data_IF_551230933403
#
_entry.id   IF_551230933403
#
_cell.length_a   1.000
_cell.length_b   1.000
_cell.length_c   1.000
_cell.angle_alpha   90.00
_cell.angle_beta   90.00
_cell.angle_gamma   90.00
#
_symmetry.space_group_name_H-M   'P 1'
#
loop_
_entity.id
_entity.type
_entity.pdbx_description
1 polymer ?
#
# COMPACT_ATOMS: atom_id res chain seq x y z
N UNK A 1 -44.47 -24.18 7.21
CA UNK A 1 -44.12 -24.06 8.49
C UNK A 1 -44.19 -25.37 9.15
N UNK A 2 -43.81 -25.90 9.63
CA UNK A 2 -43.66 -26.54 10.81
C UNK A 2 -42.30 -26.38 11.91
N UNK A 3 -42.17 -25.72 12.75
CA UNK A 3 -42.20 -25.33 14.27
C UNK A 3 -40.62 -25.44 14.93
N UNK A 4 -40.58 -24.58 14.90
CA UNK A 4 -39.05 -24.24 15.65
C UNK A 4 -39.30 -24.97 16.89
N UNK A 5 -38.10 -25.59 17.86
CA UNK A 5 -37.66 -26.23 18.90
C UNK A 5 -37.03 -25.26 19.35
N UNK A 6 -37.36 -25.02 20.76
CA UNK A 6 -36.61 -24.40 21.85
C UNK A 6 -36.43 -25.72 22.56
N UNK A 7 -35.52 -25.53 23.93
CA UNK A 7 -34.45 -25.85 24.81
C UNK A 7 -35.56 -26.69 25.94
N UNK A 8 -35.56 -28.04 26.21
CA UNK A 8 -35.82 -28.07 27.41
C UNK A 8 -35.00 -29.47 28.28
N UNK A 9 -33.90 -28.99 29.02
CA UNK A 9 -34.03 -29.75 30.90
C UNK A 9 -33.20 -28.76 31.52
N UNK A 10 -33.98 -28.41 32.65
CA UNK A 10 -33.08 -27.84 33.88
C UNK A 10 -32.14 -28.88 34.39
N UNK A 11 -31.17 -28.50 35.30
CA UNK A 11 -29.92 -29.51 35.18
C UNK A 11 -30.19 -30.14 36.61
N UNK A 12 -30.17 -31.77 36.20
CA UNK A 12 -29.71 -33.01 37.62
C UNK A 12 -28.66 -32.70 38.30
N UNK A 13 -28.93 -33.31 39.38
CA UNK A 13 -28.35 -32.71 40.47
C UNK A 13 -26.69 -33.43 40.26
N UNK A 14 -25.86 -32.44 41.05
CA UNK A 14 -24.44 -32.00 40.78
C UNK A 14 -24.08 -33.34 41.12
N UNK A 15 -22.74 -33.59 39.71
CA UNK A 15 -21.75 -34.20 39.66
C UNK A 15 -20.35 -33.84 40.25
N UNK A 16 -19.64 -35.00 40.99
CA UNK A 16 -18.67 -34.20 42.05
C UNK A 16 -17.45 -34.04 40.81
N UNK A 17 -17.01 -32.45 41.47
CA UNK A 17 -15.88 -31.76 40.46
C UNK A 17 -15.01 -32.76 39.57
N UNK A 18 -14.54 -32.86 38.83
CA UNK A 18 -13.33 -33.40 38.15
C UNK A 18 -12.42 -32.53 39.08
N UNK A 19 -11.02 -33.36 38.92
CA UNK A 19 -9.83 -32.36 39.85
C UNK A 19 -9.12 -31.36 38.23
N UNK A 20 -8.72 -30.65 39.29
CA UNK A 20 -8.55 -28.78 38.14
C UNK A 20 -7.00 -29.70 37.23
N UNK A 21 -7.31 -28.95 36.32
CA UNK A 21 -5.90 -29.10 35.11
C UNK A 21 -4.94 -28.50 36.21
N UNK A 22 -3.51 -28.77 36.20
CA UNK A 22 -2.28 -27.80 37.09
C UNK A 22 -2.72 -26.76 35.96
N UNK A 23 -1.84 -25.61 37.01
CA UNK A 23 -1.95 -24.56 36.53
C UNK A 23 -0.53 -24.54 35.76
N UNK A 24 -0.89 -23.50 34.68
CA UNK A 24 0.25 -23.71 33.81
C UNK A 24 1.38 -23.03 34.39
N UNK A 25 3.17 -23.60 34.38
CA UNK A 25 4.22 -23.37 34.61
C UNK A 25 4.33 -21.90 34.66
N UNK A 26 4.65 -21.24 35.91
CA UNK A 26 4.75 -19.76 36.11
C UNK A 26 6.39 -19.97 35.38
N UNK A 27 6.92 -19.37 34.02
CA UNK A 27 8.16 -19.30 33.93
C UNK A 27 8.89 -18.42 34.28
N UNK A 28 9.35 -18.39 36.13
CA UNK A 28 10.31 -17.60 36.35
C UNK A 28 11.69 -18.30 36.31
N UNK A 29 11.92 -17.57 35.22
CA UNK A 29 13.27 -17.82 34.49
C UNK A 29 14.44 -17.63 35.84
N UNK A 30 14.92 -19.01 36.19
CA UNK A 30 16.07 -19.10 36.72
C UNK A 30 17.07 -18.41 36.39
N UNK A 31 18.05 -17.87 37.21
CA UNK A 31 19.13 -17.26 37.29
C UNK A 31 20.18 -17.94 36.47
N UNK A 32 19.96 -19.04 36.16
CA UNK A 32 21.05 -20.20 35.62
C UNK A 32 20.48 -20.12 34.07
N UNK A 33 19.33 -19.89 33.96
CA UNK A 33 18.83 -19.65 32.45
C UNK A 33 19.16 -18.43 32.09
N UNK A 34 18.93 -17.38 32.71
CA UNK A 34 19.28 -15.88 32.63
C UNK A 34 20.86 -15.92 31.84
N UNK A 35 21.72 -16.61 32.50
CA UNK A 35 23.16 -16.72 32.03
C UNK A 35 23.26 -17.49 30.67
N UNK A 36 22.32 -18.16 30.25
CA UNK A 36 22.35 -18.91 28.78
C UNK A 36 21.79 -18.17 28.04
N UNK A 37 21.10 -17.31 28.52
CA UNK A 37 20.93 -15.77 27.71
C UNK A 37 22.19 -14.86 27.44
N UNK A 38 22.74 -14.79 28.23
CA UNK A 38 23.81 -13.83 28.69
C UNK A 38 24.47 -13.95 27.37
N UNK A 39 25.14 -15.45 27.45
CA UNK A 39 25.82 -16.22 25.82
C UNK A 39 25.47 -15.41 24.49
N UNK A 40 24.10 -14.91 24.41
CA UNK A 40 24.17 -14.24 23.19
C UNK A 40 24.24 -13.31 23.00
N UNK A 41 24.30 -12.46 24.19
CA UNK A 41 24.93 -10.98 24.18
C UNK A 41 26.25 -11.03 23.97
N UNK A 42 27.23 -11.61 23.93
CA UNK A 42 28.63 -11.85 23.68
C UNK A 42 28.67 -12.14 22.33
N UNK A 43 27.82 -13.12 21.78
CA UNK A 43 27.71 -12.90 20.03
C UNK A 43 27.52 -11.69 19.71
N UNK A 44 27.02 -10.65 20.12
CA UNK A 44 26.77 -9.51 19.19
C UNK A 44 27.87 -8.75 19.50
N UNK A 45 29.82 -8.75 19.82
CA UNK A 45 30.65 -7.97 19.66
C UNK A 45 31.25 -8.07 18.48
N UNK A 46 30.96 -9.39 17.28
CA UNK A 46 31.37 -9.60 16.18
C UNK A 46 30.20 -8.94 15.08
N UNK A 47 28.98 -8.84 14.87
CA UNK A 47 27.78 -8.67 14.59
C UNK A 47 28.09 -7.09 14.25
N UNK A 48 27.88 -7.09 13.12
CA UNK A 48 27.82 -5.66 12.21
C UNK A 48 26.50 -5.08 13.21
N UNK A 49 26.67 -4.10 13.86
CA UNK A 49 25.56 -3.08 14.54
C UNK A 49 24.24 -2.74 13.63
N UNK A 50 24.27 -3.29 12.36
CA UNK A 50 23.39 -3.20 11.25
C UNK A 50 22.70 -4.54 11.36
N UNK A 51 23.49 -5.33 12.35
CA UNK A 51 22.50 -7.28 12.08
C UNK A 51 22.13 -7.17 13.43
N UNK A 52 22.37 -6.72 14.42
CA UNK A 52 21.37 -6.20 15.91
C UNK A 52 20.64 -5.75 15.60
N UNK A 53 20.79 -4.39 15.00
CA UNK A 53 19.43 -3.54 14.87
C UNK A 53 18.24 -4.18 14.11
N UNK A 54 18.79 -5.01 13.31
CA UNK A 54 17.64 -5.18 12.42
C UNK A 54 17.02 -7.13 12.96
N UNK A 55 17.80 -7.60 13.85
CA UNK A 55 17.38 -8.36 14.75
C UNK A 55 16.64 -7.82 15.73
N UNK A 56 16.51 -6.87 16.58
CA UNK A 56 15.64 -5.76 17.38
C UNK A 56 14.74 -5.31 16.42
N UNK A 57 14.72 -5.04 15.29
CA UNK A 57 13.25 -4.49 14.85
C UNK A 57 12.54 -5.45 14.46
N UNK A 58 13.33 -6.72 14.14
CA UNK A 58 12.05 -8.03 13.63
C UNK A 58 11.78 -8.48 15.55
N UNK A 59 12.53 -8.33 16.07
CA UNK A 59 11.92 -8.85 17.19
C UNK A 59 10.87 -8.11 18.08
N UNK A 60 10.51 -6.97 17.53
CA UNK A 60 9.53 -5.67 17.39
C UNK A 60 8.25 -5.76 16.66
N UNK A 61 8.53 -7.09 15.75
CA UNK A 61 7.75 -6.52 14.74
C UNK A 61 7.86 -5.95 13.50
N UNK A 62 9.02 -5.22 12.96
CA UNK A 62 9.15 -4.36 11.82
C UNK A 62 10.03 -5.11 10.90
N UNK A 63 10.05 -4.44 9.99
CA UNK A 63 10.88 -5.44 8.70
C UNK A 63 11.78 -4.05 8.98
N UNK A 64 12.05 -2.92 8.51
CA UNK A 64 13.35 -1.64 8.83
C UNK A 64 13.15 -1.31 10.19
N UNK A 65 14.77 -1.05 10.43
CA UNK A 65 15.50 -0.42 11.55
C UNK A 65 14.83 0.88 11.73
N UNK A 66 14.97 1.44 12.84
CA UNK A 66 14.23 3.16 12.79
C UNK A 66 15.28 3.47 12.01
N UNK A 67 16.60 3.52 12.18
CA UNK A 67 17.04 4.44 10.79
C UNK A 67 16.83 4.05 9.41
N UNK A 68 16.77 2.89 8.92
CA UNK A 68 16.09 2.41 7.81
C UNK A 68 14.86 3.48 7.41
N UNK A 69 14.14 3.06 8.17
CA UNK A 69 12.74 4.01 8.26
C UNK A 69 12.66 5.47 8.02
N UNK A 70 13.20 6.17 9.14
CA UNK A 70 13.95 7.45 8.96
C UNK A 70 14.54 7.94 7.67
N UNK A 71 14.93 7.02 7.02
CA UNK A 71 16.04 7.52 5.53
C UNK A 71 14.45 6.96 4.81
N UNK A 72 13.98 6.42 4.73
CA UNK A 72 12.96 5.83 3.90
C UNK A 72 11.82 6.88 3.42
N UNK A 73 11.78 7.64 4.89
CA UNK A 73 10.98 8.76 5.42
C UNK A 73 11.05 9.78 4.92
N UNK A 74 12.19 10.26 4.68
CA UNK A 74 12.79 11.13 4.42
C UNK A 74 12.91 11.21 2.62
N UNK A 75 13.58 10.20 1.89
CA UNK A 75 13.27 9.54 0.50
C UNK A 75 12.39 10.30 0.12
N UNK A 76 10.81 9.71 0.67
CA UNK A 76 9.60 9.85 0.35
C UNK A 76 9.18 11.33 0.34
N UNK A 77 9.59 12.25 1.27
CA UNK A 77 9.36 13.78 1.35
C UNK A 77 10.22 14.23 0.40
N UNK A 78 11.11 14.00 -0.31
CA UNK A 78 11.94 14.58 -1.70
C UNK A 78 10.91 13.96 -2.60
N UNK A 79 9.89 13.39 -3.03
CA UNK A 79 8.87 12.25 -4.17
C UNK A 79 7.90 13.46 -3.71
N UNK A 80 7.05 13.74 -2.60
CA UNK A 80 6.57 14.62 -2.47
C UNK A 80 6.61 15.70 -1.06
N UNK A 81 7.39 16.77 -1.54
CA UNK A 81 7.95 17.62 -0.34
C UNK A 81 6.71 18.18 0.51
N UNK A 82 6.51 18.79 1.68
CA UNK A 82 5.62 19.42 2.68
C UNK A 82 5.96 20.82 1.79
N UNK A 83 4.66 21.59 1.59
CA UNK A 83 4.80 22.82 1.49
C UNK A 83 3.55 23.62 2.00
N UNK A 84 2.42 23.83 1.52
CA UNK A 84 1.08 24.99 2.12
C UNK A 84 0.36 23.07 2.42
N UNK A 85 0.67 22.31 1.67
CA UNK A 85 -0.23 20.90 1.80
C UNK A 85 0.94 19.75 2.45
N UNK A 86 0.41 18.95 2.77
CA UNK A 86 1.14 17.24 3.65
C UNK A 86 2.14 16.97 2.94
N UNK A 87 3.40 16.49 3.28
CA UNK A 87 4.81 15.87 2.71
C UNK A 87 4.48 14.47 2.46
N UNK A 88 4.65 13.94 1.63
CA UNK A 88 4.78 12.02 1.83
C UNK A 88 4.66 11.66 3.07
N UNK A 89 5.72 12.21 4.09
CA UNK A 89 6.29 11.54 5.43
C UNK A 89 4.49 11.58 6.31
N UNK A 90 4.08 12.84 6.02
CA UNK A 90 3.10 13.18 6.76
C UNK A 90 1.54 12.36 6.16
N UNK A 91 1.81 12.15 4.77
CA UNK A 91 0.47 11.42 4.28
C UNK A 91 0.76 9.77 4.69
N UNK A 92 1.98 9.62 5.13
CA UNK A 92 2.39 8.01 5.61
C UNK A 92 2.65 7.15 4.45
N UNK A 93 3.78 7.77 3.37
CA UNK A 93 3.68 6.81 2.27
C UNK A 93 5.01 5.68 2.85
N UNK A 94 6.11 6.23 3.39
CA UNK A 94 6.70 4.96 3.99
C UNK A 94 6.13 3.81 4.71
N UNK A 95 5.20 4.07 5.59
CA UNK A 95 4.48 3.00 6.18
C UNK A 95 3.93 2.09 5.19
N UNK A 96 3.16 2.48 4.26
CA UNK A 96 2.41 1.85 3.27
C UNK A 96 3.56 1.12 3.02
N UNK A 97 4.91 1.71 2.15
CA UNK A 97 5.86 0.72 1.64
C UNK A 97 6.13 -0.42 2.52
N UNK A 98 6.07 -0.12 3.75
CA UNK A 98 7.02 -0.92 4.69
C UNK A 98 5.49 -2.06 5.22
N UNK A 99 4.68 -1.72 4.96
CA UNK A 99 3.30 -2.85 5.28
C UNK A 99 2.90 -3.58 3.95
N UNK A 100 3.13 -3.31 2.81
CA UNK A 100 3.40 -3.41 1.48
C UNK A 100 5.08 -5.01 1.40
N UNK A 101 5.84 -4.30 1.74
CA UNK A 101 7.01 -5.42 2.03
C UNK A 101 6.60 -6.58 3.10
N UNK A 102 5.76 -5.85 4.01
CA UNK A 102 5.76 -7.03 5.19
C UNK A 102 4.07 -7.61 4.55
N UNK A 103 3.84 -7.37 3.53
CA UNK A 103 2.14 -7.96 3.47
C UNK A 103 2.42 -9.81 3.65
N UNK A 104 2.81 -10.57 3.34
CA UNK A 104 2.95 -11.86 3.44
C UNK A 104 3.80 -12.91 4.97
N UNK A 105 3.60 -11.22 6.10
CA UNK A 105 4.14 -11.43 7.61
C UNK A 105 2.68 -12.04 8.14
N UNK A 106 1.72 -11.49 7.79
CA UNK A 106 0.58 -11.89 7.82
C UNK A 106 -0.15 -13.18 7.44
N UNK A 107 -1.13 -13.78 8.01
CA UNK A 107 -1.95 -14.88 7.61
C UNK A 107 -2.57 -15.29 6.74
N UNK A 108 -3.70 -14.08 6.60
CA UNK A 108 -3.93 -13.34 5.25
C UNK A 108 -3.09 -12.31 4.57
N UNK A 109 -2.63 -12.15 3.59
CA UNK A 109 -1.38 -11.13 2.87
C UNK A 109 -2.11 -9.98 2.51
N UNK A 110 -1.05 -8.91 3.16
CA UNK A 110 -2.23 -7.67 3.10
C UNK A 110 -2.22 -6.86 1.57
N UNK A 111 -2.26 -7.94 0.76
CA UNK A 111 -2.05 -7.36 -0.81
C UNK A 111 -3.58 -6.85 -1.27
N UNK A 112 -4.95 -7.63 -1.13
CA UNK A 112 -5.93 -7.04 -1.97
C UNK A 112 -6.97 -6.71 -0.95
N UNK A 113 -7.23 -5.70 -0.35
CA UNK A 113 -7.85 -5.44 0.17
C UNK A 113 -10.05 -6.02 -0.17
N UNK A 114 -10.95 -6.38 0.91
CA UNK A 114 -12.13 -6.65 0.57
C UNK A 114 -12.72 -5.64 -0.31
N UNK A 115 -14.22 -5.98 -0.53
CA UNK A 115 -15.31 -5.05 -1.20
C UNK A 115 -16.51 -5.72 -0.92
N UNK A 116 -17.85 -4.80 -1.52
CA UNK A 116 -17.66 -3.27 -2.36
C UNK A 116 -17.51 -2.67 -1.43
N UNK A 117 -17.46 -2.09 -0.17
CA UNK A 117 -17.22 -0.52 0.40
C UNK A 117 -16.34 -0.49 1.91
N UNK A 118 -15.91 1.05 1.55
CA UNK A 118 -15.43 1.26 2.45
C UNK A 118 -15.81 1.50 4.03
N UNK A 119 -17.40 2.37 4.51
CA UNK A 119 -18.01 2.24 5.16
C UNK A 119 -17.69 3.94 5.25
N UNK A 120 -17.06 4.90 4.34
CA UNK A 120 -17.19 6.19 4.62
C UNK A 120 -18.19 7.05 3.89
N UNK A 121 -18.95 6.14 2.96
CA UNK A 121 -20.13 6.41 2.49
C UNK A 121 -21.49 5.63 3.17
N UNK A 122 -22.41 6.65 3.50
CA UNK A 122 -23.84 5.71 3.20
C UNK A 122 -24.13 5.36 2.48
N UNK A 123 -25.55 4.53 2.22
CA UNK A 123 -26.54 3.82 1.15
C UNK A 123 -27.58 5.24 1.01
N UNK A 124 -27.82 5.48 -0.61
CA UNK A 124 -28.84 5.90 -0.88
C UNK A 124 -30.02 5.76 -0.99
N UNK A 125 -30.60 6.91 0.01
CA UNK A 125 -32.21 6.24 0.27
C UNK A 125 -32.75 6.36 -1.15
N UNK A 126 -33.54 5.21 -1.50
CA UNK A 126 -34.30 4.70 -3.02
C UNK A 126 -35.44 5.29 -3.37
N UNK A 127 -36.31 6.43 -2.57
CA UNK A 127 -37.00 7.04 -2.92
C UNK A 127 -36.86 8.87 -3.30
N UNK A 128 -36.07 9.04 -2.96
CA UNK A 128 -35.16 10.63 -2.79
C UNK A 128 -33.63 10.91 -3.13
N UNK A 129 -33.53 9.76 -3.13
CA UNK A 129 -31.82 9.80 -3.66
C UNK A 129 -31.00 10.76 -2.80
N UNK A 130 -31.50 10.77 -1.60
CA UNK A 130 -30.48 11.61 -0.20
C UNK A 130 -29.71 10.49 0.33
N UNK A 131 -28.50 11.08 1.15
CA UNK A 131 -28.14 10.03 2.14
C UNK A 131 -28.46 9.50 3.65
N UNK A 132 -28.47 7.86 2.77
CA UNK A 132 -29.87 7.26 4.40
C UNK A 132 -28.81 7.35 5.64
N UNK A 133 -29.47 7.03 6.63
CA UNK A 133 -28.96 6.71 8.06
C UNK A 133 -28.08 5.39 8.27
N UNK A 134 -28.31 4.43 6.97
CA UNK A 134 -27.46 2.99 7.04
C UNK A 134 -26.43 2.93 6.06
N UNK A 135 -25.26 2.56 6.29
CA UNK A 135 -23.84 2.37 6.09
C UNK A 135 -23.17 0.78 6.21
N UNK A 136 -22.73 0.53 5.18
CA UNK A 136 -22.47 -0.77 4.76
C UNK A 136 -21.24 -0.94 5.81
N UNK A 137 -20.65 -2.09 5.88
CA UNK A 137 -19.78 -2.97 7.04
C UNK A 137 -18.77 -2.52 6.02
N UNK A 138 -17.53 -2.08 6.85
CA UNK A 138 -16.16 -1.61 6.29
C UNK A 138 -15.55 -2.58 5.85
N UNK A 139 -15.73 -3.72 4.61
CA UNK A 139 -14.96 -4.94 4.15
C UNK A 139 -13.87 -4.27 3.66
N UNK A 140 -12.96 -3.07 3.15
CA UNK A 140 -11.77 -2.73 3.31
C UNK A 140 -10.92 -2.83 4.00
N UNK A 141 -11.13 -3.54 5.47
CA UNK A 141 -10.75 -3.63 6.79
C UNK A 141 -10.15 -4.84 6.28
N UNK A 142 -11.15 -6.17 5.71
CA UNK A 142 -10.85 -7.50 5.43
C UNK A 142 -10.18 -8.17 4.34
N UNK A 143 -8.77 -8.07 4.34
CA UNK A 143 -8.01 -8.40 3.14
C UNK A 143 -8.41 -9.57 2.80
N UNK A 144 -8.66 -10.04 1.25
CA UNK A 144 -8.55 -11.70 0.82
C UNK A 144 -7.67 -12.49 0.70
N UNK A 145 -7.72 -13.83 1.01
CA UNK A 145 -6.71 -15.01 0.36
C UNK A 145 -6.49 -14.63 -0.94
N UNK A 146 -5.28 -14.70 -1.60
CA UNK A 146 -4.83 -14.58 -2.70
C UNK A 146 -4.69 -16.31 -3.70
N UNK A 147 -5.04 -16.18 -4.86
CA UNK A 147 -5.22 -17.44 -5.56
C UNK A 147 -3.66 -17.97 -5.46
N UNK A 148 -3.38 -18.85 -5.83
CA UNK A 148 -2.35 -19.99 -6.11
C UNK A 148 -0.97 -19.08 -6.97
N UNK A 149 -1.35 -18.78 -8.16
CA UNK A 149 -0.85 -17.93 -9.31
C UNK A 149 -1.20 -16.50 -8.63
N UNK A 150 -1.59 -15.85 -8.37
CA UNK A 150 -1.48 -14.57 -7.06
C UNK A 150 -0.10 -14.68 -6.14
N UNK A 151 -0.60 -15.82 -5.22
CA UNK A 151 0.43 -15.58 -3.95
C UNK A 151 2.14 -16.25 -4.64
N UNK A 152 2.30 -16.79 -5.38
CA UNK A 152 3.49 -17.00 -6.51
C UNK A 152 3.78 -15.65 -6.75
N UNK A 153 3.07 -15.11 -7.47
CA UNK A 153 4.09 -13.78 -8.14
C UNK A 153 4.01 -12.77 -7.11
N UNK A 154 3.51 -12.80 -6.05
CA UNK A 154 3.78 -11.56 -5.06
C UNK A 154 4.91 -11.97 -4.46
N UNK A 155 4.98 -13.01 -3.96
CA UNK A 155 6.06 -13.95 -3.09
C UNK A 155 6.98 -13.69 -3.84
N UNK A 156 7.28 -14.16 -5.09
CA UNK A 156 8.42 -13.28 -6.03
C UNK A 156 8.59 -11.60 -6.28
N UNK A 157 7.72 -11.32 -5.94
CA UNK A 157 8.13 -9.66 -6.62
C UNK A 157 8.62 -9.36 -4.59
N UNK A 158 8.05 -9.90 -3.52
CA UNK A 158 8.65 -9.69 -2.35
C UNK A 158 10.00 -9.89 -1.93
N UNK A 159 10.02 -11.63 -2.25
CA UNK A 159 11.30 -12.17 -2.09
C UNK A 159 12.18 -12.13 -3.13
N UNK A 160 11.95 -12.29 -4.40
CA UNK A 160 12.68 -13.11 -5.33
C UNK A 160 12.30 -14.23 -5.73
N UNK A 161 12.48 -14.71 -7.38
CA UNK A 161 12.28 -15.79 -7.96
C UNK A 161 12.95 -17.01 -7.27
N UNK A 162 14.35 -16.36 -7.24
CA UNK A 162 15.12 -17.75 -6.56
C UNK A 162 14.59 -18.09 -4.62
N UNK A 163 14.26 -17.15 -4.27
CA UNK A 163 13.38 -17.86 -3.05
C UNK A 163 12.14 -18.42 -2.92
N UNK A 164 11.62 -18.48 -4.34
CA UNK A 164 10.01 -18.85 -4.18
C UNK A 164 9.80 -19.90 -5.11
N UNK A 165 9.10 -21.25 -4.93
CA UNK A 165 9.08 -22.17 -5.56
C UNK A 165 8.33 -21.90 -6.55
N UNK A 166 8.69 -21.83 -8.19
CA UNK A 166 7.68 -22.29 -9.01
C UNK A 166 7.82 -20.43 -9.73
N UNK A 167 8.92 -19.85 -9.28
CA UNK A 167 8.43 -18.54 -9.42
C UNK A 167 9.61 -18.09 -10.54
N UNK A 168 10.41 -19.17 -10.20
CA UNK A 168 11.99 -19.41 -11.40
C UNK A 168 11.57 -19.58 -12.58
N UNK A 169 10.50 -19.66 -13.37
CA UNK A 169 10.15 -20.46 -14.83
C UNK A 169 10.69 -19.42 -15.92
N UNK A 170 11.13 -18.06 -15.55
CA UNK A 170 11.53 -17.67 -16.75
C UNK A 170 12.67 -17.24 -16.09
N UNK A 171 13.66 -17.68 -15.42
CA UNK A 171 14.76 -17.02 -14.99
C UNK A 171 15.93 -17.63 -15.90
N UNK A 172 16.26 -18.18 -16.56
CA UNK A 172 16.91 -18.91 -17.54
C UNK A 172 16.87 -18.11 -19.01
N UNK A 173 15.97 -17.03 -19.25
CA UNK A 173 15.69 -16.00 -20.20
C UNK A 173 16.22 -14.79 -19.94
N UNK A 174 15.48 -14.59 -18.50
CA UNK A 174 15.17 -12.86 -18.72
C UNK A 174 16.33 -12.27 -17.28
N UNK A 175 16.77 -13.95 -16.32
CA UNK A 175 17.83 -13.40 -15.27
C UNK A 175 16.95 -13.30 -14.25
N UNK A 176 17.57 -13.89 -12.64
CA UNK A 176 16.83 -13.95 -11.57
C UNK A 176 15.87 -12.50 -11.18
N UNK A 177 14.78 -12.95 -10.76
CA UNK A 177 13.64 -11.47 -10.37
C UNK A 177 14.35 -11.20 -8.84
N UNK A 178 14.93 -9.81 -8.73
CA UNK A 178 15.24 -9.87 -7.17
C UNK A 178 14.04 -8.88 -6.44
N UNK A 179 13.99 -9.36 -5.25
CA UNK A 179 12.79 -9.20 -4.73
C UNK A 179 12.65 -7.76 -3.69
N UNK A 180 11.98 -6.69 -3.54
CA UNK A 180 11.61 -5.59 -3.07
C UNK A 180 12.23 -5.50 -1.96
N UNK A 181 11.67 -6.44 -1.21
CA UNK A 181 12.56 -6.02 0.49
C UNK A 181 14.32 -6.18 0.48
N UNK A 182 15.00 -7.21 -0.68
CA UNK A 182 16.02 -6.96 -0.87
C UNK A 182 16.25 -5.51 -1.92
N UNK A 183 16.17 -5.12 -2.12
CA UNK A 183 15.98 -3.61 -2.97
C UNK A 183 16.13 -3.31 -2.20
N UNK A 184 15.00 -2.75 -1.56
CA UNK A 184 14.72 -0.94 -0.19
C UNK A 184 15.64 -1.36 0.49
N UNK A 185 16.06 -2.73 0.86
CA UNK A 185 17.16 -2.94 2.29
C UNK A 185 18.71 -2.00 1.22
N UNK A 186 19.25 -2.57 -0.11
CA UNK A 186 20.32 -2.23 -0.38
C UNK A 186 20.63 -0.99 -0.89
N UNK A 187 19.25 -0.50 -1.55
CA UNK A 187 19.02 1.10 -2.02
C UNK A 187 19.15 1.96 -0.46
N UNK A 188 18.76 1.71 0.66
CA UNK A 188 18.54 2.49 2.02
C UNK A 188 19.95 2.92 2.25
N UNK A 189 20.85 1.62 1.95
CA UNK A 189 21.99 1.50 2.39
C UNK A 189 22.82 2.44 1.30
N UNK A 190 22.95 2.25 0.42
CA UNK A 190 23.38 2.73 -1.04
C UNK A 190 23.10 4.37 -0.36
N UNK A 191 22.01 4.81 -0.31
CA UNK A 191 21.65 6.06 0.22
C UNK A 191 22.41 6.88 1.23
N UNK A 192 22.28 6.13 2.16
CA UNK A 192 22.91 6.31 3.66
C UNK A 192 24.92 6.68 3.44
N UNK A 193 25.13 5.62 2.65
CA UNK A 193 26.21 5.88 2.47
C UNK A 193 27.03 6.98 1.67
N UNK A 194 26.17 7.48 0.46
CA UNK A 194 26.61 8.62 -0.13
C UNK A 194 26.21 9.70 0.56
N UNK A 195 24.76 9.77 1.56
CA UNK A 195 24.90 11.09 2.51
C UNK A 195 26.42 11.04 3.35
N UNK A 196 26.82 9.89 3.84
CA UNK A 196 27.57 10.38 4.52
C UNK A 196 29.15 10.37 3.78
N UNK A 197 29.15 10.26 2.74
CA UNK A 197 30.64 10.43 2.06
C UNK A 197 30.18 11.89 1.68
N UNK A 198 29.38 12.73 1.19
CA UNK A 198 29.18 13.90 0.73
C UNK A 198 29.07 14.77 1.73
N UNK A 199 28.75 14.41 2.87
CA UNK A 199 28.02 15.76 3.88
C UNK A 199 28.78 15.54 5.30
N UNK A 200 28.88 13.96 5.97
CA UNK A 200 29.28 13.31 7.24
C UNK A 200 28.28 13.04 7.72
N UNK A 201 27.36 12.95 7.10
CA UNK A 201 25.92 12.58 8.10
C UNK A 201 24.74 11.62 7.19
N UNK A 202 24.26 11.03 8.19
CA UNK A 202 23.41 10.40 7.71
C UNK A 202 22.28 11.13 7.02
N UNK A 203 21.56 10.60 5.82
CA UNK A 203 20.61 10.94 5.10
C UNK A 203 19.54 11.68 5.71
N UNK A 204 18.77 10.93 6.97
CA UNK A 204 17.77 11.62 7.73
C UNK A 204 18.14 12.91 8.52
N UNK A 205 19.69 12.85 8.75
CA UNK A 205 20.19 13.79 9.29
C UNK A 205 20.51 15.30 8.45
N UNK A 206 20.34 15.12 6.97
CA UNK A 206 20.64 15.80 6.19
C UNK A 206 19.50 17.36 5.90
N UNK A 207 20.22 18.24 6.23
CA UNK A 207 18.90 19.27 5.79
C UNK A 207 18.43 19.22 4.18
N UNK A 208 17.22 19.45 3.81
CA UNK A 208 16.50 19.02 2.86
C UNK A 208 17.45 19.68 1.32
N UNK A 209 17.98 20.30 1.25
CA UNK A 209 18.59 20.81 0.08
C UNK A 209 20.24 19.77 -0.30
N UNK A 210 20.40 19.64 0.58
CA UNK A 210 21.83 18.24 0.77
C UNK A 210 20.87 16.92 1.00
N UNK A 211 19.77 16.90 1.07
CA UNK A 211 18.66 15.60 0.63
C UNK A 211 18.67 15.62 -0.98
N UNK A 212 18.46 16.20 -1.20
CA UNK A 212 18.15 16.65 -3.04
C UNK A 212 19.75 16.44 -3.51
N UNK A 213 20.47 17.07 -3.04
CA UNK A 213 21.72 17.05 -3.87
C UNK A 213 22.28 15.56 -3.98
N UNK A 214 22.33 14.94 -2.48
CA UNK A 214 22.40 13.16 -2.26
C UNK A 214 21.50 12.48 -3.43
N UNK A 215 20.15 12.87 -3.52
CA UNK A 215 18.89 12.40 -4.60
C UNK A 215 19.33 12.31 -6.14
N UNK A 216 19.87 13.67 -5.99
CA UNK A 216 20.29 14.01 -7.99
C UNK A 216 21.49 13.25 -7.97
N UNK A 217 22.41 13.33 -7.52
CA UNK A 217 23.90 11.98 -7.55
C UNK A 217 23.29 11.02 -7.96
N UNK A 218 22.32 10.26 -7.00
CA UNK A 218 21.98 9.29 -6.73
C UNK A 218 20.78 8.76 -8.27
N UNK A 219 20.45 9.63 -8.57
CA UNK A 219 19.09 9.18 -9.90
C UNK A 219 20.25 9.95 -11.56
N UNK A 220 20.84 10.76 -11.13
CA UNK A 220 21.68 11.16 -12.52
C UNK A 220 23.30 11.56 -12.49
N UNK A 221 23.59 10.89 -11.65
CA UNK A 221 24.81 10.87 -11.47
C UNK A 221 26.02 10.02 -12.04
N UNK A 222 27.53 9.77 -12.09
CA UNK A 222 28.64 9.04 -12.83
C UNK A 222 27.52 7.93 -12.81
N UNK A 223 27.85 6.87 -13.69
CA UNK A 223 26.88 5.24 -13.39
C UNK A 223 27.70 4.37 -12.25
N UNK A 224 28.60 4.97 -11.54
CA UNK A 224 29.63 3.94 -10.44
C UNK A 224 28.91 4.64 -9.22
N UNK A 225 28.25 5.86 -9.14
CA UNK A 225 27.53 6.23 -8.20
C UNK A 225 25.75 6.03 -8.23
N UNK A 226 25.57 6.24 -9.21
CA UNK A 226 23.97 6.58 -9.76
C UNK A 226 23.26 4.82 -9.54
N UNK A 227 22.06 4.63 -9.50
CA UNK A 227 21.32 3.55 -9.45
C UNK A 227 21.33 3.18 -10.69
N UNK A 228 21.66 1.70 -11.17
CA UNK A 228 21.66 0.75 -12.47
C UNK A 228 19.84 0.57 -12.48
N UNK A 229 19.62 1.07 -13.69
CA UNK A 229 18.10 -0.28 -14.05
C UNK A 229 18.29 -1.63 -13.53
N UNK A 230 16.72 -1.67 -12.94
CA UNK A 230 17.08 -3.45 -12.78
C UNK A 230 16.29 -3.90 -13.84
N UNK A 231 16.72 -5.52 -14.42
CA UNK A 231 16.93 -5.88 -15.42
C UNK A 231 15.50 -6.60 -15.69
N UNK A 232 14.91 -6.63 -14.61
CA UNK A 232 14.19 -7.20 -14.90
C UNK A 232 12.30 -6.35 -14.70
N UNK A 233 12.73 -4.97 -14.09
CA UNK A 233 11.59 -4.12 -14.03
C UNK A 233 11.60 -2.82 -15.08
N UNK A 234 13.06 -2.91 -15.55
CA UNK A 234 13.71 -1.69 -16.68
C UNK A 234 13.78 -0.51 -16.03
N UNK A 235 13.23 0.02 -15.04
CA UNK A 235 13.24 1.33 -14.39
C UNK A 235 14.92 1.42 -13.15
N UNK A 236 14.94 2.05 -12.17
CA UNK A 236 15.86 2.45 -11.03
C UNK A 236 14.95 2.15 -9.39
N UNK A 237 15.91 2.22 -9.00
CA UNK A 237 15.09 2.29 -7.36
C UNK A 237 14.50 3.65 -7.53
N UNK A 238 14.92 4.66 -8.22
CA UNK A 238 14.40 6.06 -7.59
C UNK A 238 13.03 5.67 -8.90
N UNK A 239 12.66 5.31 -9.74
CA UNK A 239 11.36 5.11 -9.98
C UNK A 239 10.16 3.89 -9.49
N UNK A 240 11.18 3.38 -8.60
CA UNK A 240 10.46 2.10 -7.59
C UNK A 240 9.70 3.35 -6.33
N UNK A 241 10.70 4.07 -6.03
CA UNK A 241 10.24 4.97 -4.80
C UNK A 241 9.42 5.74 -5.20
N UNK A 242 9.53 6.16 -6.42
CA UNK A 242 8.62 7.26 -7.02
C UNK A 242 7.49 6.69 -6.87
N UNK A 243 6.77 5.64 -7.50
CA UNK A 243 5.99 5.08 -7.61
C UNK A 243 4.51 4.38 -6.29
N UNK A 244 5.70 3.79 -5.13
CA UNK A 244 5.13 3.63 -4.33
C UNK A 244 5.20 4.85 -3.51
N UNK A 245 5.89 5.67 -3.33
CA UNK A 245 5.60 7.01 -2.57
C UNK A 245 4.18 7.19 -3.50
N UNK A 246 3.84 7.44 -4.59
CA UNK A 246 2.76 7.98 -4.38
C UNK A 246 1.20 6.99 -4.57
N UNK A 247 1.74 5.42 -4.81
CA UNK A 247 0.77 4.77 -4.15
C UNK A 247 0.65 5.10 -2.62
N UNK A 248 1.38 5.15 -2.03
CA UNK A 248 1.87 5.69 -0.09
C UNK A 248 0.82 6.73 -0.47
N UNK A 249 1.00 7.52 -0.95
CA UNK A 249 0.09 9.06 -0.61
C UNK A 249 -1.58 8.69 -1.05
N UNK A 250 -1.84 7.86 -2.13
CA UNK A 250 -2.80 8.54 -2.47
C UNK A 250 -4.12 7.08 -2.62
N UNK A 251 -3.58 5.98 -2.34
CA UNK A 251 -4.30 4.66 -2.19
C UNK A 251 -5.44 4.67 -1.05
N UNK A 252 -5.86 3.55 -1.05
CA UNK A 252 -6.70 3.57 0.45
C UNK A 252 -6.50 3.92 1.48
N UNK A 253 -6.39 4.16 2.83
CA UNK A 253 -5.92 4.28 3.88
C UNK A 253 -5.47 2.98 4.66
N UNK A 254 -6.21 1.92 4.35
CA UNK A 254 -6.04 0.07 4.80
C UNK A 254 -4.74 -0.56 4.30
N UNK A 255 -4.06 0.64 2.85
CA UNK A 255 -3.15 -0.04 2.73
C UNK A 255 -1.73 0.68 3.47
N UNK A 256 -2.36 1.61 4.67
CA UNK A 256 -1.30 1.97 5.71
C UNK A 256 -0.53 3.67 4.89
N UNK A 257 -1.02 3.84 4.10
CA UNK A 257 -0.87 5.31 3.41
C UNK A 257 -2.25 6.18 3.55
N UNK A 258 -1.96 7.55 3.00
CA UNK A 258 -3.14 7.81 2.81
C UNK A 258 -3.63 8.60 4.70
N UNK A 259 -2.74 8.78 4.94
CA UNK A 259 -3.37 9.19 6.34
C UNK A 259 -4.27 9.98 6.58
N UNK A 260 -5.44 9.64 7.54
CA UNK A 260 -6.56 10.68 7.72
C UNK A 260 -6.95 10.98 6.30
N UNK A 261 -7.13 10.62 4.98
CA UNK A 261 -7.55 10.90 3.91
C UNK A 261 -6.98 11.76 3.01
N UNK A 262 -6.03 12.58 4.00
CA UNK A 262 -5.19 13.72 4.09
C UNK A 262 -4.65 13.83 2.24
N UNK A 263 -4.21 12.80 1.90
CA UNK A 263 -3.67 12.75 0.00
C UNK A 263 -4.99 12.99 -0.69
N UNK A 264 -6.37 12.27 -0.40
CA UNK A 264 -7.20 12.88 -1.71
C UNK A 264 -7.37 14.23 -1.49
N UNK A 265 -7.92 14.69 0.18
CA UNK A 265 -8.17 15.90 0.49
C UNK A 265 -7.33 17.42 -0.28
N UNK A 266 -5.88 16.80 -0.06
CA UNK A 266 -4.90 17.69 -0.46
C UNK A 266 -5.29 17.79 -2.37
N UNK A 267 -6.15 16.52 -2.96
CA UNK A 267 -6.56 16.55 -4.33
C UNK A 267 -7.68 17.00 -4.90
N UNK A 268 -8.61 17.91 -3.77
CA UNK A 268 -9.84 18.00 -3.61
C UNK A 268 -10.29 16.67 -3.92
N UNK A 269 -9.96 15.66 -3.51
CA UNK A 269 -11.20 14.10 -3.78
C UNK A 269 -11.79 13.97 -2.63
N UNK A 270 -12.73 13.63 -2.73
CA UNK A 270 -13.41 12.84 -1.59
C UNK A 270 -13.39 11.80 -1.12
N UNK A 271 -12.87 10.82 -2.12
CA UNK A 271 -11.97 9.40 -1.95
C UNK A 271 -12.79 8.12 -2.97
N UNK A 272 -13.59 7.13 -1.82
CA UNK A 272 -14.49 6.12 -2.83
C UNK A 272 -15.75 6.81 -1.84
N UNK A 273 -16.49 6.89 -2.81
CA UNK A 273 -18.00 7.40 -2.81
C UNK A 273 -19.09 6.56 -2.63
N UNK A 274 -18.89 5.64 -3.37
CA UNK A 274 -19.90 4.34 -2.96
C UNK A 274 -19.94 3.42 -1.36
N UNK A 275 -21.12 3.46 -1.19
CA UNK A 275 -22.43 3.32 -2.12
C UNK A 275 -23.47 3.80 -2.46
N UNK A 276 -23.24 5.34 -1.97
CA UNK A 276 -23.91 6.63 -2.41
C UNK A 276 -23.81 7.17 -3.48
N UNK A 277 -22.53 6.95 -4.34
CA UNK A 277 -22.44 7.37 -5.24
C UNK A 277 -22.47 8.88 -5.75
N UNK A 278 -22.51 9.40 -7.03
CA UNK A 278 -22.78 10.75 -7.68
C UNK A 278 -24.26 11.27 -8.02
N UNK A 279 -24.75 10.04 -8.92
CA UNK A 279 -26.14 10.41 -9.61
C UNK A 279 -26.86 9.49 -8.68
N UNK A 280 -27.95 9.26 -8.07
CA UNK A 280 -29.07 9.08 -7.14
C UNK A 280 -30.65 8.88 -7.61
N UNK A 281 -30.63 7.71 -8.20
CA UNK A 281 -32.16 7.87 -8.49
C UNK A 281 -33.55 7.77 -7.57
N UNK A 282 -34.07 9.13 -8.04
CA UNK A 282 -35.26 9.48 -7.27
C UNK A 282 -36.80 9.22 -7.46
N UNK A 283 -37.29 8.28 -6.80
CA UNK A 283 -38.83 7.57 -7.26
C UNK A 283 -39.57 8.64 -7.65
N UNK A 284 -39.50 9.70 -6.49
CA UNK A 284 -40.04 10.93 -6.17
C UNK A 284 -39.84 12.26 -7.61
N UNK A 285 -38.62 11.80 -8.59
CA UNK A 285 -38.76 12.95 -9.32
C UNK A 285 -38.70 11.77 -10.78
N UNK A 286 -39.11 10.67 -10.67
CA UNK A 286 -38.51 9.11 -11.74
C UNK A 286 -37.25 10.07 -12.70
N UNK A 287 -36.60 10.14 -11.72
CA UNK A 287 -35.42 11.03 -12.66
C UNK A 287 -34.05 10.85 -11.70
N UNK A 288 -32.61 11.43 -12.06
CA UNK A 288 -31.24 11.09 -11.01
C UNK A 288 -31.61 12.73 -10.15
N UNK A 289 -30.99 12.26 -9.03
CA UNK A 289 -30.38 13.39 -8.17
C UNK A 289 -29.00 13.42 -8.19
N UNK A 290 -28.45 14.14 -8.76
CA UNK A 290 -26.95 14.79 -8.95
C UNK A 290 -26.13 15.62 -7.24
N UNK A 291 -25.53 14.91 -7.03
CA UNK A 291 -25.13 15.74 -5.38
C UNK A 291 -23.97 17.36 -5.91
N UNK A 292 -25.18 18.04 -5.24
CA UNK A 292 -24.90 19.72 -5.67
C UNK A 292 -23.43 20.08 -4.81
N UNK A 293 -23.21 19.05 -3.84
CA UNK A 293 -21.94 19.66 -2.89
C UNK A 293 -20.60 18.78 -3.78
N UNK A 294 -20.60 17.79 -5.02
CA UNK A 294 -19.82 17.44 -5.78
C UNK A 294 -19.24 18.00 -6.80
N UNK A 295 -17.63 18.04 -7.35
CA UNK A 295 -16.93 19.22 -8.14
C UNK A 295 -17.07 18.52 -9.43
N UNK A 296 -17.69 16.96 -9.58
CA UNK A 296 -18.10 16.50 -11.22
C UNK A 296 -19.38 16.77 -11.45
N UNK A 297 -19.97 17.23 -10.64
CA UNK A 297 -21.60 17.29 -11.42
C UNK A 297 -22.19 19.00 -12.09
N UNK A 298 -20.94 18.97 -13.00
CA UNK A 298 -21.83 20.11 -13.80
C UNK A 298 -22.40 19.47 -14.59
N UNK A 299 -23.72 19.96 -14.92
CA UNK A 299 -24.66 19.40 -15.73
C UNK A 299 -23.87 18.67 -17.29
N UNK A 300 -24.06 17.36 -17.83
CA UNK A 300 -23.65 16.94 -18.36
C UNK A 300 -23.56 18.00 -19.96
N UNK A 301 -22.59 18.60 -20.59
CA UNK A 301 -22.83 19.71 -21.23
C UNK A 301 -23.40 19.75 -22.82
N UNK A 302 -24.03 18.05 -22.99
CA UNK A 302 -24.82 17.74 -23.72
C UNK A 302 -26.48 17.99 -23.49
N UNK A 303 -26.08 17.77 -22.16
CA UNK A 303 -27.65 18.21 -21.59
C UNK A 303 -28.13 19.84 -21.73
N UNK A 304 -27.03 20.68 -21.42
CA UNK A 304 -27.35 22.07 -21.60
C UNK A 304 -27.55 22.52 -22.38
N UNK A 305 -27.06 22.08 -23.88
CA UNK A 305 -27.14 22.50 -25.09
C UNK A 305 -27.63 21.56 -26.19
N UNK A 306 -27.69 20.54 -26.07
CA UNK A 306 -27.70 19.34 -27.08
C UNK A 306 -26.23 19.26 -27.44
N UNK A 307 -26.26 17.78 -28.18
CA UNK A 307 -24.97 17.37 -28.33
C UNK A 307 -24.18 18.23 -28.99
N UNK A 308 -22.83 18.62 -28.62
CA UNK A 308 -22.02 20.05 -29.22
C UNK A 308 -21.52 19.76 -30.65
N UNK A 309 -22.09 20.27 -32.09
CA UNK A 309 -21.44 20.30 -33.30
C UNK A 309 -19.90 20.00 -33.29
N UNK A 310 -19.76 19.17 -33.62
CA UNK A 310 -18.26 18.34 -34.22
C UNK A 310 -17.25 19.46 -34.71
N UNK A 311 -16.85 19.96 -34.10
CA UNK A 311 -15.74 21.10 -34.58
C UNK A 311 -15.09 20.94 -35.70
N UNK A 312 -14.68 21.74 -36.86
CA UNK A 312 -13.94 21.90 -37.88
C UNK A 312 -12.63 20.72 -37.64
N UNK A 313 -12.08 21.02 -36.40
CA UNK A 313 -10.66 20.54 -35.99
C UNK A 313 -10.99 19.08 -35.94
N UNK A 314 -11.68 18.72 -35.34
CA UNK A 314 -12.34 17.26 -34.84
C UNK A 314 -12.98 16.58 -35.96
N UNK A 315 -13.51 17.15 -36.91
CA UNK A 315 -13.78 16.42 -38.71
C UNK A 315 -12.19 16.24 -38.94
N UNK A 316 -11.93 17.17 -39.07
CA UNK A 316 -10.56 16.94 -39.65
C UNK A 316 -9.63 15.95 -39.20
N UNK A 317 -9.82 15.44 -37.94
CA UNK A 317 -8.71 14.66 -37.24
C UNK A 317 -9.84 13.26 -38.11
N UNK A 318 -10.93 13.30 -37.06
CA UNK A 318 -11.40 12.03 -38.28
C UNK A 318 -11.88 12.04 -39.61
N UNK A 319 -11.76 12.62 -40.44
CA UNK A 319 -11.72 12.48 -41.64
C UNK A 319 -9.87 12.26 -42.11
N UNK A 320 -8.86 12.19 -41.41
CA UNK A 320 -7.48 11.93 -41.62
C UNK A 320 -7.74 10.22 -40.81
N UNK A 321 -8.21 9.76 -39.99
CA UNK A 321 -8.26 8.52 -39.04
C UNK A 321 -9.28 7.86 -40.01
N UNK A 322 -9.99 8.38 -40.72
CA UNK A 322 -11.03 7.62 -42.03
C UNK A 322 -9.82 7.22 -42.98
N UNK A 323 -9.29 8.36 -43.63
CA UNK A 323 -8.35 8.05 -44.86
C UNK A 323 -7.37 7.20 -44.95
N UNK A 324 -7.06 7.49 -43.42
CA UNK A 324 -5.43 6.55 -42.68
C UNK A 324 -5.92 4.54 -42.18
N UNK A 325 -6.98 5.03 -42.31
CA UNK A 325 -8.01 3.60 -41.97
C UNK A 325 -8.04 3.17 -43.23
N UNK A 326 -9.08 3.69 -44.59
CA UNK A 326 -8.92 3.18 -45.65
C UNK A 326 -7.61 3.03 -46.71
N UNK A 327 -6.39 3.71 -46.27
CA UNK A 327 -5.72 3.44 -46.55
C UNK A 327 -4.60 2.11 -46.20
N UNK A 328 -5.04 1.99 -45.23
CA UNK A 328 -4.74 0.48 -44.24
C UNK A 328 -5.69 -0.79 -44.60
N UNK A 329 -6.85 -0.93 -44.34
CA UNK A 329 -7.98 -1.45 -44.73
C UNK A 329 -8.33 -2.13 -45.78
N UNK A 330 -7.72 -3.18 -46.08
CA UNK A 330 -8.04 -4.07 -47.48
C UNK A 330 -9.56 -4.57 -47.64
N UNK A 331 -9.93 -4.44 -48.78
CA UNK A 331 -11.03 -5.54 -49.06
C UNK A 331 -10.95 -6.80 -48.57
#
# INVERSE_FOLDING_TARGET
MPKLKLPRALPGPAEPLAPEPPSPPTLLLGRRQFLKGLGVVLAALAAPATGVRRAYAAARGRFFTGHEFATLSALCDRVIPPDRDPGARALGAARYIERMLTAFDHRVPLVFAGGPFSNRNPFPDNDDGTPSRQRPKNAFRHFIPLTRVQEIRWRAELFGSAKVPGADFNDALLGPLTGLRTIYRQSLRKVDQTARAMHGKAFARLEPKQQDAVFALLDSGPASVRFAADPRRGGTFIDLLIQHTLEGCFAPPEYGGNHRLRGWTMLDLEGDDQPLGYSIFSRAKDGYNERPDHPMSTPNPDEVSGPRPISAAANSVQDTIIAFTRIFGTD
#
